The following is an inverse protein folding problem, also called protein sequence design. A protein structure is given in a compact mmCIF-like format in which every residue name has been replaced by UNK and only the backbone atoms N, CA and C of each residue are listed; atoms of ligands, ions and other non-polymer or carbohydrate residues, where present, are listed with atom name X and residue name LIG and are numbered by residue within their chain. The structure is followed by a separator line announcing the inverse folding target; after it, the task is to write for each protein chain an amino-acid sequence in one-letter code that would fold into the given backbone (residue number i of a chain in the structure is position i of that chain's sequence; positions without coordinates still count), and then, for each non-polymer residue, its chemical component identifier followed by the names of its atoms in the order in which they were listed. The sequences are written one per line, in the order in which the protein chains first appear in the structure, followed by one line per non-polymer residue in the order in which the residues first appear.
data_IF_724770291533
#
_entry.id   IF_724770291533
#
_cell.length_a   1.000
_cell.length_b   1.000
_cell.length_c   1.000
_cell.angle_alpha   90.00
_cell.angle_beta   90.00
_cell.angle_gamma   90.00
#
_symmetry.space_group_name_H-M   'P 1'
#
loop_
_entity.id
_entity.type
_entity.pdbx_description
1 polymer ?
#
# COMPACT_ATOMS: atom_id res chain seq x y z
N UNK A 1 -31.65 33.65 7.89
CA UNK A 1 -31.71 33.08 6.30
C UNK A 1 -30.18 33.61 5.85
N UNK A 2 -29.22 33.11 5.42
CA UNK A 2 -28.95 31.88 4.35
C UNK A 2 -28.68 30.58 5.01
N UNK A 3 -28.97 29.52 5.28
CA UNK A 3 -28.59 28.64 5.62
C UNK A 3 -27.67 27.94 4.02
N UNK A 4 -26.80 26.42 4.19
CA UNK A 4 -26.84 25.91 3.22
C UNK A 4 -25.88 26.58 2.02
N UNK A 5 -24.32 25.74 2.19
CA UNK A 5 -24.05 25.48 1.14
C UNK A 5 -22.17 26.04 1.54
N UNK A 6 -21.44 24.46 2.13
CA UNK A 6 -20.27 23.79 2.17
C UNK A 6 -20.15 22.56 2.83
N UNK A 7 -21.25 21.63 2.91
CA UNK A 7 -20.61 20.54 4.01
C UNK A 7 -20.77 18.96 3.20
N UNK A 8 -20.26 19.20 1.89
CA UNK A 8 -20.53 18.58 1.02
C UNK A 8 -18.84 17.58 0.34
N UNK A 9 -17.80 18.15 1.01
CA UNK A 9 -16.70 17.14 0.85
C UNK A 9 -16.06 16.55 2.04
N UNK A 10 -16.79 16.05 3.27
CA UNK A 10 -16.39 14.82 4.61
C UNK A 10 -17.29 13.88 4.75
N UNK A 11 -18.09 13.42 3.55
CA UNK A 11 -19.19 12.67 3.72
C UNK A 11 -18.55 11.08 2.77
N UNK A 12 -17.95 10.24 3.71
CA UNK A 12 -18.45 9.25 3.57
C UNK A 12 -17.26 8.39 2.42
N UNK A 13 -15.94 7.89 2.31
CA UNK A 13 -15.08 7.15 2.51
C UNK A 13 -14.85 6.24 3.79
N UNK A 14 -15.95 5.95 4.41
CA UNK A 14 -15.78 4.85 5.46
C UNK A 14 -16.02 3.16 4.99
N UNK A 15 -15.34 2.87 3.87
CA UNK A 15 -16.07 2.02 3.14
C UNK A 15 -15.66 0.58 4.70
N UNK A 16 -16.18 0.40 5.25
CA UNK A 16 -16.36 -0.50 6.45
C UNK A 16 -16.02 -1.58 4.94
N UNK A 17 -14.73 -2.31 5.61
CA UNK A 17 -14.25 -4.06 4.78
C UNK A 17 -15.60 -4.70 5.64
N UNK A 18 -16.34 -5.11 5.37
CA UNK A 18 -17.68 -6.11 5.71
C UNK A 18 -16.96 -7.38 6.21
N UNK A 19 -15.69 -7.45 6.30
CA UNK A 19 -15.69 -9.04 7.41
C UNK A 19 -15.72 -8.29 8.45
N UNK A 20 -16.30 -9.14 9.15
CA UNK A 20 -16.47 -9.12 10.83
C UNK A 20 -15.44 -8.01 11.64
N UNK A 21 -15.44 -7.04 11.81
CA UNK A 21 -14.63 -6.03 12.26
C UNK A 21 -13.98 -6.58 13.99
N UNK A 22 -12.95 -7.18 13.42
CA UNK A 22 -12.10 -7.75 14.65
C UNK A 22 -12.06 -6.43 15.90
N UNK A 23 -12.25 -7.27 16.85
CA UNK A 23 -12.92 -6.16 18.09
C UNK A 23 -10.86 -5.72 18.75
N UNK A 24 -11.34 -4.30 18.13
CA UNK A 24 -9.70 -4.18 18.50
C UNK A 24 -9.67 -3.06 19.32
N UNK A 25 -8.60 -3.11 20.35
CA UNK A 25 -8.55 -2.27 21.65
C UNK A 25 -7.33 -1.85 21.40
N UNK A 26 -6.32 -2.37 20.70
CA UNK A 26 -4.89 -1.49 20.94
C UNK A 26 -4.34 -1.71 19.34
N UNK A 27 -3.64 -0.75 19.41
CA UNK A 27 -3.41 -0.30 17.75
C UNK A 27 -1.82 0.50 17.73
N UNK A 28 -1.31 0.50 16.59
CA UNK A 28 0.17 1.07 16.29
C UNK A 28 0.49 1.78 15.47
N UNK A 29 0.34 3.11 15.65
CA UNK A 29 1.02 4.04 14.43
C UNK A 29 2.15 4.14 14.57
N UNK A 30 2.35 3.79 13.28
CA UNK A 30 3.98 3.60 12.92
C UNK A 30 4.48 5.07 12.44
N UNK A 31 6.37 5.70 13.50
CA UNK A 31 6.31 6.61 12.37
C UNK A 31 5.68 8.00 12.24
N UNK A 32 5.32 8.77 13.31
CA UNK A 32 4.91 10.10 13.21
C UNK A 32 5.86 10.95 13.18
N UNK A 33 5.94 12.12 12.19
CA UNK A 33 6.99 12.83 11.94
C UNK A 33 6.23 14.27 12.13
N UNK A 34 7.44 14.99 12.54
CA UNK A 34 6.95 16.83 12.92
C UNK A 34 8.14 17.76 12.52
N UNK A 35 8.70 17.26 11.34
CA UNK A 35 9.76 18.38 10.90
C UNK A 35 9.02 19.86 10.44
N UNK A 36 9.33 20.70 10.41
CA UNK A 36 8.79 22.37 10.69
C UNK A 36 8.74 22.37 8.48
N UNK A 37 8.39 21.30 7.77
CA UNK A 37 7.83 21.73 6.58
C UNK A 37 6.25 20.73 6.67
N UNK A 38 6.22 19.66 7.18
CA UNK A 38 5.07 18.69 7.09
C UNK A 38 4.47 18.56 9.00
N UNK A 39 3.40 19.05 8.98
CA UNK A 39 2.63 18.62 9.90
C UNK A 39 1.73 17.10 9.89
N UNK A 40 2.10 15.94 10.85
CA UNK A 40 0.91 15.27 11.07
C UNK A 40 -0.34 15.06 11.44
N UNK A 41 -1.18 14.74 11.10
CA UNK A 41 -2.51 14.29 11.85
C UNK A 41 -2.69 12.59 12.39
N UNK A 42 -3.28 12.53 13.47
CA UNK A 42 -3.52 11.58 14.65
C UNK A 42 -4.93 11.46 13.97
N UNK A 43 -5.73 10.28 13.61
CA UNK A 43 -6.94 10.03 13.29
C UNK A 43 -7.58 8.77 14.37
N UNK A 44 -8.12 9.00 15.47
CA UNK A 44 -8.79 7.48 15.32
C UNK A 44 -10.23 8.00 15.65
N UNK A 45 -10.84 6.69 15.15
CA UNK A 45 -12.10 6.62 15.04
C UNK A 45 -12.74 5.56 16.36
N UNK A 46 -13.95 5.97 17.05
CA UNK A 46 -14.84 5.31 17.88
C UNK A 46 -15.96 4.52 17.11
N UNK A 47 -16.02 3.10 17.15
CA UNK A 47 -17.16 2.40 16.29
C UNK A 47 -17.66 2.09 17.24
N UNK A 48 -17.71 2.13 18.80
CA UNK A 48 -18.43 1.51 19.78
C UNK A 48 -19.75 2.52 19.91
N UNK A 49 -21.12 1.86 20.88
CA UNK A 49 -22.46 2.55 20.96
C UNK A 49 -21.96 3.20 22.11
N UNK A 50 -20.79 3.29 23.11
CA UNK A 50 -20.44 4.30 23.90
C UNK A 50 -19.00 5.20 23.75
N UNK A 51 -19.05 6.02 24.48
CA UNK A 51 -17.83 6.60 24.64
C UNK A 51 -16.81 5.93 24.83
N UNK A 52 -15.68 6.31 24.59
CA UNK A 52 -13.97 5.34 24.65
C UNK A 52 -13.69 6.35 25.28
N UNK A 53 -12.52 5.62 26.05
CA UNK A 53 -11.40 6.80 26.19
C UNK A 53 -10.20 5.50 25.64
N UNK A 54 -9.31 6.67 25.27
CA UNK A 54 -8.19 5.90 24.72
C UNK A 54 -6.86 6.71 24.93
N UNK A 55 -5.68 6.12 25.22
CA UNK A 55 -4.47 6.30 25.71
C UNK A 55 -3.59 6.23 24.42
N UNK A 56 -3.00 7.71 23.66
CA UNK A 56 -1.86 7.73 23.19
C UNK A 56 -0.67 7.89 23.49
N UNK A 57 0.35 7.03 23.30
CA UNK A 57 1.82 6.85 24.37
C UNK A 57 2.56 6.91 22.90
N UNK A 58 3.25 7.91 22.42
CA UNK A 58 4.60 8.34 21.82
C UNK A 58 5.78 7.96 22.44
N UNK A 59 6.30 7.03 21.84
CA UNK A 59 7.68 6.20 22.00
C UNK A 59 8.94 7.29 20.58
N UNK A 60 10.00 7.69 20.75
CA UNK A 60 10.99 8.14 19.77
C UNK A 60 12.44 6.53 19.84
N UNK A 61 13.08 7.05 18.63
CA UNK A 61 13.90 5.40 18.88
C UNK A 61 14.96 5.91 20.20
N UNK A 62 15.17 6.74 20.61
CA UNK A 62 15.80 7.00 21.70
C UNK A 62 15.32 6.20 23.00
N UNK A 63 14.08 5.77 23.12
CA UNK A 63 13.46 5.66 24.16
C UNK A 63 12.82 6.89 24.89
N UNK A 64 12.87 8.15 24.86
CA UNK A 64 12.03 9.20 24.86
C UNK A 64 10.33 9.09 24.40
N UNK A 65 9.53 9.42 25.93
CA UNK A 65 8.10 8.63 26.12
C UNK A 65 7.31 10.31 26.05
N UNK A 66 6.24 10.04 25.51
CA UNK A 66 5.47 11.47 26.22
C UNK A 66 3.77 10.62 25.65
N UNK A 67 2.86 11.09 26.82
CA UNK A 67 1.56 10.42 26.57
C UNK A 67 0.13 11.50 26.68
N UNK A 68 -0.93 10.99 26.04
CA UNK A 68 -2.21 11.62 25.78
C UNK A 68 -3.38 11.17 26.16
N UNK A 69 -4.43 11.37 26.45
CA UNK A 69 -5.40 10.53 27.04
C UNK A 69 -6.63 11.09 26.54
N UNK A 70 -7.15 10.79 25.89
CA UNK A 70 -8.75 11.45 25.12
C UNK A 70 -9.67 10.20 24.82
N UNK A 71 -10.89 11.11 25.20
CA UNK A 71 -12.30 10.67 25.02
C UNK A 71 -13.12 10.80 24.04
N UNK A 72 -13.53 10.16 23.38
CA UNK A 72 -13.90 10.05 21.92
C UNK A 72 -15.49 9.61 22.10
N UNK A 73 -16.36 10.35 21.32
CA UNK A 73 -17.97 9.42 21.48
C UNK A 73 -18.40 8.57 21.08
N UNK A 74 -19.71 8.15 21.42
CA UNK A 74 -19.59 6.98 20.83
C UNK A 74 -20.20 7.29 18.94
N UNK A 75 -19.31 6.42 18.05
CA UNK A 75 -19.41 6.81 16.62
C UNK A 75 -18.51 8.31 15.90
N UNK A 76 -18.07 9.10 17.00
CA UNK A 76 -17.00 9.59 16.59
C UNK A 76 -15.62 9.79 16.33
N UNK A 77 -15.00 10.53 15.83
CA UNK A 77 -13.72 10.74 16.06
C UNK A 77 -12.37 11.51 16.21
N UNK A 78 -11.89 11.17 17.11
CA UNK A 78 -10.27 12.06 17.33
C UNK A 78 -9.53 12.55 15.94
N UNK A 79 -9.25 13.65 15.93
CA UNK A 79 -8.53 14.34 15.11
C UNK A 79 -7.91 15.51 15.44
N UNK A 80 -6.28 14.94 15.31
CA UNK A 80 -5.52 15.73 16.15
C UNK A 80 -4.13 15.48 15.64
N UNK A 81 -3.64 17.22 15.83
CA UNK A 81 -1.91 17.12 15.17
C UNK A 81 -1.16 16.42 16.42
N UNK A 82 -0.22 15.73 15.71
CA UNK A 82 0.79 15.17 16.71
C UNK A 82 1.66 15.81 17.35
N UNK A 83 1.96 17.28 16.80
CA UNK A 83 2.69 18.40 17.03
C UNK A 83 2.11 18.87 18.37
N UNK A 84 0.62 18.78 18.76
CA UNK A 84 -0.12 19.46 19.82
C UNK A 84 -0.15 18.52 20.80
N UNK A 85 -0.62 17.28 19.98
CA UNK A 85 -0.11 16.03 21.75
C UNK A 85 0.84 15.88 22.10
N UNK A 86 1.89 16.08 21.52
CA UNK A 86 3.42 15.52 21.47
C UNK A 86 4.40 16.57 21.78
N UNK A 87 4.22 17.63 22.04
CA UNK A 87 5.46 18.74 21.49
C UNK A 87 6.69 18.40 22.50
N UNK A 88 6.93 17.67 23.20
CA UNK A 88 7.82 17.33 23.72
C UNK A 88 9.07 16.20 22.41
N UNK A 89 8.16 15.91 21.82
CA UNK A 89 8.57 14.99 20.97
C UNK A 89 8.90 16.02 19.31
N UNK A 90 9.11 17.11 19.78
CA UNK A 90 9.21 18.05 18.10
C UNK A 90 10.33 18.14 18.09
N UNK A 91 10.56 17.75 16.29
CA UNK A 91 12.21 17.66 15.48
C UNK A 91 12.28 16.28 15.20
N UNK A 92 13.36 16.12 14.49
CA UNK A 92 13.73 14.95 14.05
C UNK A 92 14.82 13.86 15.33
N UNK A 93 14.60 12.32 15.59
CA UNK A 93 13.83 11.43 14.62
C UNK A 93 12.42 11.84 14.86
N UNK A 94 11.54 10.94 14.44
CA UNK A 94 10.23 10.91 14.35
C UNK A 94 9.97 10.21 15.30
N UNK A 95 8.57 9.55 15.78
CA UNK A 95 8.26 8.64 17.10
C UNK A 95 6.88 7.69 16.31
N UNK A 96 6.94 6.82 17.57
CA UNK A 96 5.67 6.45 16.91
C UNK A 96 4.70 6.54 17.90
N UNK A 97 3.26 6.10 17.61
CA UNK A 97 2.26 5.99 18.78
C UNK A 97 1.38 5.14 18.89
N UNK A 98 1.57 4.02 20.12
CA UNK A 98 0.34 3.21 20.77
C UNK A 98 -0.44 3.27 21.26
N UNK A 99 -1.50 2.96 20.53
CA UNK A 99 -2.47 4.21 21.14
C UNK A 99 -3.57 2.46 21.98
N UNK A 100 -3.51 2.75 22.97
CA UNK A 100 -5.07 1.55 23.94
C UNK A 100 -5.97 1.93 24.42
N UNK A 101 -6.79 1.44 24.29
CA UNK A 101 -8.28 1.98 24.39
C UNK A 101 -9.25 0.74 25.38
N UNK A 102 -10.08 1.45 26.13
CA UNK A 102 -10.78 1.23 27.29
C UNK A 102 -11.77 0.37 26.45
N UNK A 103 -12.18 0.52 25.44
CA UNK A 103 -13.11 -0.92 24.40
C UNK A 103 -12.31 -1.22 23.64
N UNK A 104 -12.72 -2.59 22.72
CA UNK A 104 -12.63 -2.90 21.23
C UNK A 104 -13.18 -1.73 19.92
N UNK A 105 -12.90 -2.42 19.11
CA UNK A 105 -13.63 -1.77 18.00
C UNK A 105 -13.08 -0.06 17.74
N UNK A 106 -11.60 0.03 18.04
CA UNK A 106 -11.08 1.16 17.51
C UNK A 106 -10.55 1.25 15.64
N UNK A 107 -10.62 2.28 15.49
CA UNK A 107 -9.91 1.94 14.21
C UNK A 107 -8.44 3.34 13.70
N UNK A 108 -7.76 3.65 13.87
CA UNK A 108 -6.79 4.72 12.96
C UNK A 108 -6.01 4.78 12.28
N UNK A 109 -6.08 6.36 11.83
CA UNK A 109 -4.72 6.45 10.64
C UNK A 109 -3.83 8.16 10.50
N UNK A 110 -2.80 7.88 10.13
CA UNK A 110 -2.41 9.13 10.01
C UNK A 110 -2.25 9.57 8.71
N UNK A 111 -2.45 11.47 9.14
CA UNK A 111 -2.96 11.96 7.98
C UNK A 111 -1.52 12.94 7.97
N UNK A 112 -0.69 12.95 6.84
CA UNK A 112 0.34 14.08 6.62
C UNK A 112 -0.35 15.18 5.93
N UNK A 113 -0.03 16.31 6.91
CA UNK A 113 -0.45 17.61 6.16
C UNK A 113 0.16 18.10 5.96
N UNK A 114 0.10 18.49 3.96
CA UNK A 114 0.96 19.59 3.45
C UNK A 114 1.27 19.05 1.86
N UNK A 115 0.31 18.57 0.76
CA UNK A 115 0.68 18.79 -0.09
C UNK A 115 -0.58 19.10 -0.91
N UNK A 116 -0.83 20.15 -1.49
CA UNK A 116 -1.46 20.79 -2.64
C UNK A 116 -0.44 20.05 -3.67
N UNK A 117 -0.79 18.76 -4.11
CA UNK A 117 0.03 18.41 -5.01
C UNK A 117 -0.24 18.78 -6.55
N UNK A 118 0.70 19.10 -7.50
CA UNK A 118 0.41 19.54 -8.90
C UNK A 118 -0.82 18.51 -9.30
N UNK A 119 -1.14 17.45 -8.85
CA UNK A 119 -2.02 16.63 -9.30
C UNK A 119 -3.91 16.64 -8.10
N UNK A 120 -3.66 17.43 -7.57
CA UNK A 120 -4.72 17.78 -6.58
C UNK A 120 -4.39 17.03 -4.98
N UNK A 121 -4.97 18.06 -4.06
CA UNK A 121 -5.13 17.45 -2.66
C UNK A 121 -5.36 16.20 -2.55
N UNK A 122 -4.30 15.05 -2.28
CA UNK A 122 -4.40 13.99 -1.46
C UNK A 122 -3.17 13.68 -0.79
N UNK A 123 -3.62 13.90 0.60
CA UNK A 123 -2.63 14.03 1.69
C UNK A 123 -2.31 12.10 1.76
N UNK A 124 -0.88 12.35 1.51
CA UNK A 124 -0.36 10.68 2.03
C UNK A 124 -1.13 10.29 3.32
N UNK A 125 -1.49 9.22 3.31
CA UNK A 125 -2.70 8.58 4.35
C UNK A 125 -2.06 7.14 4.65
N UNK A 126 -1.17 6.67 5.73
CA UNK A 126 -1.15 5.17 6.13
C UNK A 126 -2.74 4.75 6.99
N UNK A 127 -2.35 3.43 6.70
CA UNK A 127 -3.31 2.54 7.84
C UNK A 127 -2.46 2.18 8.98
N UNK A 128 -3.79 2.33 10.17
CA UNK A 128 -2.96 1.35 11.03
C UNK A 128 -2.76 0.70 11.85
N UNK A 129 -2.17 -0.51 11.42
CA UNK A 129 -2.21 -1.78 11.62
C UNK A 129 -2.33 -2.27 13.37
N UNK A 130 -3.08 -3.48 13.32
CA UNK A 130 -3.42 -3.53 14.81
C UNK A 130 -2.55 -4.88 15.25
N UNK A 131 -2.42 -4.56 16.35
CA UNK A 131 -1.07 -5.33 17.43
C UNK A 131 -1.32 -6.62 17.32
N UNK A 132 -2.98 -7.29 17.38
CA UNK A 132 -3.27 -8.60 16.77
C UNK A 132 -2.69 -9.34 15.22
N UNK A 133 -2.44 -8.41 14.44
CA UNK A 133 -2.06 -8.96 13.32
C UNK A 133 -0.24 -8.66 13.18
N UNK A 134 0.57 -8.34 14.33
CA UNK A 134 1.50 -8.29 14.32
C UNK A 134 2.48 -10.16 13.80
N UNK A 135 3.34 -10.30 13.31
CA UNK A 135 3.85 -11.70 12.68
C UNK A 135 5.36 -11.42 12.70
N UNK A 136 5.70 -12.82 12.78
CA UNK A 136 7.25 -12.53 12.88
C UNK A 136 7.98 -12.61 11.71
N UNK A 137 7.05 -12.54 10.74
CA UNK A 137 7.70 -12.45 9.17
C UNK A 137 7.35 -11.29 8.72
N UNK A 138 7.61 -10.19 7.93
CA UNK A 138 6.35 -9.34 7.20
C UNK A 138 7.32 -9.19 6.24
N UNK A 139 6.46 -9.42 4.83
CA UNK A 139 6.89 -8.71 3.37
C UNK A 139 7.02 -7.72 3.30
N UNK A 140 8.16 -7.13 2.91
CA UNK A 140 7.60 -5.66 2.07
C UNK A 140 7.54 -5.80 0.68
N UNK A 141 6.56 -5.55 0.18
CA UNK A 141 6.10 -6.31 -1.66
C UNK A 141 7.04 -5.43 -2.63
N UNK A 142 7.36 -4.15 -2.56
CA UNK A 142 8.07 -3.44 -2.94
C UNK A 142 9.04 -2.16 -2.84
N UNK A 143 10.37 -2.23 -2.13
CA UNK A 143 10.97 -0.59 -2.19
C UNK A 143 11.66 -0.35 -3.44
N UNK A 144 12.46 0.19 -3.66
CA UNK A 144 13.66 1.02 -4.49
C UNK A 144 14.38 1.83 -3.30
N UNK A 145 16.25 1.48 -3.98
CA UNK A 145 17.20 1.91 -3.75
C UNK A 145 18.05 3.06 -4.90
N UNK A 146 18.65 3.63 -4.83
CA UNK A 146 19.69 4.65 -5.48
C UNK A 146 19.99 3.40 -6.42
N UNK A 147 19.86 4.19 -8.04
CA UNK A 147 19.58 5.00 -8.52
C UNK A 147 18.13 5.24 -9.08
N UNK A 148 17.06 4.05 -8.59
CA UNK A 148 15.61 4.43 -9.32
C UNK A 148 14.99 5.80 -9.42
N UNK A 149 15.30 6.64 -8.58
CA UNK A 149 15.01 7.94 -8.01
C UNK A 149 14.33 7.68 -6.40
N UNK A 150 14.07 8.81 -6.14
CA UNK A 150 12.96 8.51 -4.73
C UNK A 150 13.95 8.27 -3.26
N UNK A 151 13.34 7.90 -2.34
CA UNK A 151 13.33 7.80 -1.46
C UNK A 151 12.24 6.60 -0.24
N UNK A 152 12.56 5.13 -0.21
CA UNK A 152 11.85 4.42 0.64
C UNK A 152 12.49 3.99 1.50
N UNK A 153 11.84 4.41 2.97
CA UNK A 153 11.95 4.23 4.31
C UNK A 153 11.03 3.04 5.41
N UNK A 154 11.19 1.47 4.94
CA UNK A 154 10.54 0.84 5.96
C UNK A 154 10.73 0.95 7.19
N UNK A 155 9.59 1.07 8.45
CA UNK A 155 9.20 1.48 9.40
C UNK A 155 8.48 0.06 9.58
N UNK A 156 9.71 -0.23 11.00
CA UNK A 156 9.21 -1.87 11.64
C UNK A 156 9.24 -1.16 13.53
N UNK A 157 8.01 -1.80 14.23
CA UNK A 157 7.43 -2.26 15.34
C UNK A 157 7.63 -3.26 16.03
N UNK A 158 8.46 -2.94 17.40
CA UNK A 158 8.04 -4.08 18.32
C UNK A 158 6.86 -3.60 19.13
N UNK A 159 5.72 -4.33 19.34
CA UNK A 159 4.60 -3.94 20.23
C UNK A 159 5.05 -4.64 21.37
N UNK A 160 5.80 -5.71 21.04
CA UNK A 160 6.50 -6.79 22.63
C UNK A 160 7.10 -5.59 23.72
N UNK A 161 6.85 -6.48 24.76
CA UNK A 161 7.58 -5.57 26.02
C UNK A 161 9.47 -6.00 26.43
N UNK A 162 9.93 -6.72 25.47
CA UNK A 162 11.61 -7.13 25.41
C UNK A 162 11.69 -6.53 23.90
N UNK A 163 12.77 -5.92 24.10
CA UNK A 163 13.93 -5.97 22.91
C UNK A 163 13.30 -6.88 21.77
N UNK A 164 13.54 -6.64 20.26
CA UNK A 164 12.94 -7.95 19.62
C UNK A 164 14.40 -7.73 18.54
N UNK A 165 14.94 -9.04 18.40
CA UNK A 165 16.47 -8.89 16.82
C UNK A 165 15.47 -9.54 16.39
N UNK A 166 15.54 -8.67 14.39
CA UNK A 166 15.17 -8.48 13.10
C UNK A 166 16.07 -8.66 12.52
N UNK A 167 16.18 -9.98 11.73
CA UNK A 167 17.02 -9.50 10.13
C UNK A 167 16.30 -9.48 9.31
N UNK A 168 16.85 -8.26 8.40
CA UNK A 168 16.15 -7.61 6.83
C UNK A 168 17.08 -8.31 6.16
N UNK A 169 16.26 -9.37 5.07
CA UNK A 169 16.49 -9.50 3.83
C UNK A 169 16.21 -8.39 2.51
N UNK A 170 17.22 -8.49 1.59
CA UNK A 170 16.62 -7.76 0.45
C UNK A 170 16.88 -8.82 -0.87
N UNK A 171 15.93 -9.03 -1.48
CA UNK A 171 15.83 -9.93 -2.50
C UNK A 171 15.75 -9.16 -3.71
N UNK A 172 15.70 -9.44 -4.93
CA UNK A 172 16.04 -9.13 -6.17
C UNK A 172 16.25 -9.97 -7.14
N UNK A 173 14.89 -10.19 -8.37
CA UNK A 173 14.53 -11.37 -9.33
C UNK A 173 14.37 -13.03 -8.42
N UNK A 174 13.90 -12.90 -7.09
CA UNK A 174 13.94 -14.36 -6.55
C UNK A 174 15.27 -14.86 -5.86
N UNK A 175 16.66 -13.61 -5.87
CA UNK A 175 17.58 -14.06 -5.25
C UNK A 175 17.82 -12.94 -3.63
N UNK A 176 18.27 -13.62 -2.62
CA UNK A 176 19.10 -12.76 -1.72
C UNK A 176 20.06 -11.84 -2.33
N UNK A 177 20.18 -10.68 -2.06
CA UNK A 177 21.21 -9.54 -2.46
C UNK A 177 21.68 -8.78 -1.55
N UNK A 178 20.98 -9.03 -0.16
CA UNK A 178 21.79 -8.02 0.88
C UNK A 178 21.12 -8.36 2.34
N UNK A 179 21.52 -8.66 3.21
CA UNK A 179 21.07 -8.64 4.76
C UNK A 179 21.51 -7.64 5.50
N UNK A 180 20.85 -7.30 6.18
CA UNK A 180 21.23 -6.53 7.57
C UNK A 180 20.50 -6.67 9.11
N UNK A 181 20.83 -6.53 9.98
CA UNK A 181 20.32 -6.93 11.65
C UNK A 181 20.51 -5.71 12.25
N UNK A 182 18.99 -5.90 13.01
CA UNK A 182 18.93 -4.57 13.67
C UNK A 182 18.30 -5.03 15.00
N UNK A 183 18.12 -4.36 15.54
CA UNK A 183 17.28 -4.31 17.31
C UNK A 183 16.72 -3.38 17.44
N UNK A 184 15.42 -3.61 17.61
CA UNK A 184 14.16 -3.14 17.62
C UNK A 184 13.60 -3.03 19.41
N UNK A 185 14.01 -2.07 20.58
CA UNK A 185 13.44 -2.05 22.15
C UNK A 185 11.80 -1.98 21.41
N UNK A 186 11.39 -2.38 22.73
CA UNK A 186 9.87 -2.80 22.74
C UNK A 186 9.21 -1.17 22.89
N UNK A 187 8.32 -1.48 21.72
CA UNK A 187 7.65 -0.02 21.62
C UNK A 187 8.20 1.01 21.51
N UNK A 188 9.53 1.09 20.31
CA UNK A 188 9.70 1.81 19.72
C UNK A 188 9.99 1.24 18.19
N UNK A 189 9.67 2.31 17.61
CA UNK A 189 10.05 2.07 16.09
C UNK A 189 11.40 2.14 15.41
N UNK A 190 11.89 1.43 14.82
CA UNK A 190 12.85 1.42 13.94
C UNK A 190 13.05 1.80 12.66
N UNK A 191 13.79 2.86 12.01
CA UNK A 191 13.32 2.77 10.48
C UNK A 191 14.68 3.82 10.11
N UNK A 192 14.93 3.31 8.69
CA UNK A 192 16.44 3.81 8.72
C UNK A 192 15.73 3.80 6.60
N UNK A 193 16.65 4.80 6.25
CA UNK A 193 16.40 4.91 4.19
C UNK A 193 16.76 3.55 4.22
N UNK A 194 16.55 2.82 2.64
CA UNK A 194 17.00 1.64 2.48
C UNK A 194 18.33 1.61 1.83
N UNK A 195 19.24 3.11 1.86
CA UNK A 195 20.39 2.70 1.24
C UNK A 195 21.59 2.88 2.74
N UNK A 196 20.84 3.05 3.88
CA UNK A 196 21.73 3.17 4.94
C UNK A 196 21.67 1.77 5.64
N UNK A 197 20.84 0.89 5.16
CA UNK A 197 20.31 -0.79 5.60
C UNK A 197 20.89 -1.37 5.17
N UNK A 198 21.05 -1.27 4.19
CA UNK A 198 21.56 -2.04 2.94
C UNK A 198 22.80 -0.82 1.42
N UNK A 199 23.88 -0.67 1.81
CA UNK A 199 24.58 0.49 1.96
C UNK A 199 25.47 -0.33 0.22
N UNK A 200 25.32 -1.56 0.13
CA UNK A 200 25.70 -2.11 -1.01
C UNK A 200 24.39 -3.49 -1.53
N UNK A 201 24.42 -3.65 -2.99
CA UNK A 201 23.85 -4.89 -3.42
C UNK A 201 22.08 -4.53 -3.87
N UNK A 202 21.74 -3.26 -3.16
CA UNK A 202 20.24 -3.06 -3.63
C UNK A 202 20.12 -2.08 -4.89
N UNK A 203 20.47 -1.81 -5.38
CA UNK A 203 20.84 -1.00 -6.96
C UNK A 203 19.21 -1.42 -7.35
N UNK A 204 18.45 0.16 -7.36
CA UNK A 204 17.09 -0.18 -8.10
C UNK A 204 15.97 -1.07 -7.50
N UNK A 205 14.64 -1.41 -8.02
CA UNK A 205 13.92 -2.05 -7.30
C UNK A 205 14.22 -3.35 -6.62
N UNK A 206 12.95 -3.67 -5.15
CA UNK A 206 13.76 -4.93 -4.70
C UNK A 206 12.23 -5.23 -3.81
N UNK A 207 12.45 -6.52 -2.83
CA UNK A 207 11.34 -6.51 -2.39
C UNK A 207 12.31 -7.27 -0.71
N UNK A 208 11.76 -6.77 0.32
CA UNK A 208 12.65 -6.89 1.60
C UNK A 208 11.27 -7.77 2.63
N UNK A 209 12.38 -8.82 3.12
CA UNK A 209 11.22 -9.43 4.18
C UNK A 209 12.37 -8.97 5.88
N UNK A 210 11.45 -9.38 6.63
CA UNK A 210 11.50 -8.98 7.77
C UNK A 210 11.46 -10.15 8.86
N UNK A 211 12.63 -10.61 9.33
CA UNK A 211 12.10 -11.90 9.89
C UNK A 211 12.68 -11.71 11.71
N UNK A 212 12.21 -11.63 12.86
CA UNK A 212 12.30 -11.28 13.98
C UNK A 212 12.20 -12.61 14.80
N UNK A 213 12.62 -12.83 16.17
CA UNK A 213 12.21 -13.26 16.91
C UNK A 213 11.10 -13.46 17.99
N UNK A 214 10.65 -12.38 17.65
CA UNK A 214 9.12 -12.28 18.20
C UNK A 214 7.78 -11.27 17.35
N UNK A 215 6.92 -11.58 17.68
CA UNK A 215 6.04 -10.48 16.54
C UNK A 215 6.35 -9.17 16.41
N UNK A 216 6.51 -8.66 15.00
CA UNK A 216 6.64 -7.49 14.85
C UNK A 216 5.32 -6.75 14.07
N UNK A 217 5.44 -5.43 13.47
CA UNK A 217 4.96 -4.53 13.11
C UNK A 217 5.61 -3.94 11.84
N UNK A 218 4.48 -3.67 10.52
CA UNK A 218 5.92 -3.03 9.41
C UNK A 218 4.74 -1.86 8.63
N UNK A 219 5.55 -1.28 8.26
CA UNK A 219 4.76 -0.40 7.00
C UNK A 219 6.39 0.34 6.38
N UNK A 220 5.64 0.69 5.63
CA UNK A 220 6.98 1.59 4.45
C UNK A 220 6.30 2.75 4.06
N UNK A 221 7.49 3.44 3.89
CA UNK A 221 7.48 5.10 3.06
C UNK A 221 7.69 4.91 1.54
N UNK A 222 6.94 5.84 1.02
CA UNK A 222 7.52 5.11 -0.43
C UNK A 222 7.53 6.91 -1.16
N UNK A 223 8.18 7.73 -1.31
CA UNK A 223 8.59 8.69 -2.12
C UNK A 223 8.93 9.28 -3.11
N UNK A 224 8.48 9.48 -4.33
CA UNK A 224 9.09 9.60 -5.84
C UNK A 224 10.50 10.52 -6.09
N UNK A 225 10.82 11.02 -6.76
CA UNK A 225 11.51 11.98 -7.00
C UNK A 225 11.14 13.36 -7.12
N UNK A 226 9.61 13.52 -7.05
CA UNK A 226 9.04 14.98 -6.41
C UNK A 226 8.51 14.91 -5.53
N UNK A 227 9.06 14.22 -3.86
CA UNK A 227 8.80 13.92 -2.98
C UNK A 227 6.90 13.64 -2.81
N UNK A 228 6.58 12.94 -4.16
CA UNK A 228 5.45 12.74 -3.47
C UNK A 228 4.55 11.84 -2.34
N UNK A 229 4.30 11.53 -1.57
CA UNK A 229 4.76 10.62 -0.56
C UNK A 229 3.43 9.19 -0.93
N UNK A 230 3.74 8.07 -0.93
CA UNK A 230 2.54 6.89 -0.71
C UNK A 230 3.07 5.86 0.24
N UNK A 231 2.24 5.22 0.93
CA UNK A 231 2.52 4.37 1.84
C UNK A 231 1.64 2.85 1.80
N UNK A 232 2.88 2.03 1.98
CA UNK A 232 2.18 1.00 1.95
C UNK A 232 2.43 0.21 3.33
N UNK A 233 1.66 -0.85 3.28
CA UNK A 233 1.30 -1.78 4.64
C UNK A 233 2.62 -2.97 4.52
N UNK A 234 3.40 -3.12 5.49
CA UNK A 234 3.95 -4.51 5.02
C UNK A 234 2.94 -5.69 5.65
N UNK A 235 2.93 -7.11 4.70
CA UNK A 235 1.79 -8.11 5.29
C UNK A 235 2.58 -8.84 5.86
N UNK A 236 2.32 -9.58 6.68
CA UNK A 236 2.12 -10.56 7.47
C UNK A 236 2.75 -12.06 6.82
N UNK A 237 3.61 -12.57 6.80
CA UNK A 237 3.89 -13.88 5.89
C UNK A 237 3.84 -14.94 7.00
N UNK A 238 2.62 -15.58 6.87
CA UNK A 238 2.52 -16.58 7.59
C UNK A 238 3.55 -17.93 7.08
N UNK A 239 4.78 -18.14 7.42
CA UNK A 239 5.72 -19.11 7.70
C UNK A 239 5.37 -19.90 5.78
N UNK A 240 6.12 -18.95 5.25
CA UNK A 240 6.81 -19.12 3.45
C UNK A 240 7.96 -20.11 3.83
N UNK A 241 8.17 -21.43 3.43
CA UNK A 241 9.46 -22.03 3.56
C UNK A 241 10.51 -21.65 2.69
N UNK A 242 11.78 -21.55 3.64
CA UNK A 242 12.69 -20.69 3.61
C UNK A 242 13.07 -20.87 1.49
N UNK A 243 13.14 -19.79 1.20
CA UNK A 243 13.78 -20.24 -0.81
C UNK A 243 14.57 -20.98 -0.69
N UNK A 244 15.46 -21.26 0.31
CA UNK A 244 16.90 -21.76 0.16
C UNK A 244 16.71 -23.65 0.19
N UNK A 245 15.98 -24.30 0.78
CA UNK A 245 16.48 -25.14 0.19
C UNK A 245 16.74 -26.32 1.47
N UNK A 246 16.60 -25.95 2.55
CA UNK A 246 16.85 -26.75 3.55
C UNK A 246 16.32 -27.73 4.22
N UNK A 247 16.56 -28.97 4.17
CA UNK A 247 15.98 -30.57 4.06
C UNK A 247 15.54 -30.68 5.82
N UNK A 248 14.62 -31.10 5.85
CA UNK A 248 14.03 -31.55 6.99
C UNK A 248 12.84 -32.14 7.86
N UNK A 249 12.19 -33.32 7.25
CA UNK A 249 11.54 -34.13 7.79
C UNK A 249 10.25 -34.33 8.48
N UNK A 250 9.05 -35.09 7.01
CA UNK A 250 8.31 -35.66 7.42
C UNK A 250 7.02 -35.63 8.35
N UNK A 251 5.78 -36.30 7.84
CA UNK A 251 4.48 -36.79 8.01
C UNK A 251 3.30 -36.08 8.41
N UNK A 252 2.16 -36.23 7.74
CA UNK A 252 1.72 -37.10 6.68
C UNK A 252 0.19 -37.02 7.36
N UNK A 253 -0.63 -37.14 6.00
CA UNK A 253 -1.94 -37.71 5.84
C UNK A 253 -3.11 -36.50 6.44
N UNK A 254 -4.03 -35.57 5.17
CA UNK A 254 -4.67 -35.90 4.22
C UNK A 254 -6.06 -35.31 4.85
N UNK A 255 -6.67 -34.55 3.98
CA UNK A 255 -7.21 -34.31 2.79
C UNK A 255 -8.87 -33.56 3.22
N UNK A 256 -9.48 -32.89 1.98
CA UNK A 256 -10.57 -32.02 1.38
C UNK A 256 -10.97 -31.46 2.00
N UNK A 257 -10.84 -30.23 1.06
CA UNK A 257 -11.98 -29.70 0.46
C UNK A 257 -12.36 -28.00 1.00
N UNK A 258 -12.53 -27.04 1.26
CA UNK A 258 -12.52 -26.44 -0.35
C UNK A 258 -13.46 -25.39 -0.22
N UNK A 259 -13.20 -24.06 0.09
CA UNK A 259 -13.28 -22.22 -0.72
C UNK A 259 -12.82 -21.73 -0.32
N UNK A 260 -11.35 -21.61 -1.07
CA UNK A 260 -10.80 -20.31 -1.40
C UNK A 260 -11.07 -19.23 -2.21
N UNK A 261 -10.36 -17.83 -2.78
CA UNK A 261 -9.23 -17.22 -2.50
C UNK A 261 -9.37 -15.96 -2.02
N UNK A 262 -8.44 -15.54 -1.20
CA UNK A 262 -7.25 -15.10 -1.19
C UNK A 262 -6.45 -14.56 -2.87
N UNK A 263 -6.22 -13.16 -2.02
CA UNK A 263 -4.93 -13.33 -3.20
C UNK A 263 -3.20 -13.01 -2.95
N UNK A 264 -2.81 -14.74 -3.06
CA UNK A 264 -1.83 -14.31 -3.48
C UNK A 264 -1.09 -13.84 -4.60
N UNK A 265 0.02 -13.80 -5.31
CA UNK A 265 0.13 -13.41 -6.22
C UNK A 265 -0.54 -14.65 -7.62
N UNK A 266 -1.22 -14.35 -8.14
CA UNK A 266 -1.85 -14.96 -9.28
C UNK A 266 -1.23 -14.58 -10.69
N UNK A 267 -0.69 -14.97 -11.49
CA UNK A 267 -0.84 -14.65 -12.49
C UNK A 267 -2.12 -14.12 -13.01
N UNK A 268 -2.60 -12.50 -13.29
CA UNK A 268 -3.25 -11.82 -13.93
C UNK A 268 -3.88 -12.88 -15.41
N UNK A 269 -4.83 -13.35 -15.03
CA UNK A 269 -5.38 -14.03 -16.63
C UNK A 269 -5.75 -13.04 -17.71
N UNK A 270 -5.61 -13.14 -18.97
CA UNK A 270 -6.31 -12.58 -19.86
C UNK A 270 -7.87 -13.03 -19.99
N UNK A 271 -7.87 -14.32 -19.72
CA UNK A 271 -9.02 -14.68 -20.53
C UNK A 271 -9.81 -14.52 -19.21
N UNK A 272 -9.49 -14.81 -18.47
CA UNK A 272 -10.48 -15.05 -17.19
C UNK A 272 -10.51 -13.09 -16.20
N UNK A 273 -9.64 -12.61 -16.28
CA UNK A 273 -10.05 -11.00 -15.82
C UNK A 273 -9.43 -9.73 -16.95
N UNK A 274 -9.05 -9.88 -17.89
CA UNK A 274 -8.75 -8.60 -19.35
C UNK A 274 -9.58 -8.65 -20.09
N UNK A 275 -10.29 -9.88 -20.82
CA UNK A 275 -11.07 -9.66 -21.54
C UNK A 275 -12.54 -9.18 -21.23
N UNK A 276 -13.07 -10.04 -19.97
CA UNK A 276 -13.99 -9.30 -19.46
C UNK A 276 -13.87 -7.43 -19.80
N UNK A 277 -13.28 -7.44 -18.95
CA UNK A 277 -12.84 -6.24 -19.37
C UNK A 277 -13.38 -5.23 -20.48
N UNK A 278 -12.32 -5.30 -21.46
CA UNK A 278 -12.81 -5.33 -22.87
C UNK A 278 -14.03 -5.85 -23.09
N UNK A 279 -14.64 -6.86 -23.25
CA UNK A 279 -15.85 -7.37 -23.11
C UNK A 279 -16.72 -6.00 -22.97
N UNK A 280 -16.74 -5.68 -22.14
CA UNK A 280 -17.75 -4.73 -20.89
C UNK A 280 -17.48 -3.03 -21.60
N UNK A 281 -16.28 -2.68 -21.59
CA UNK A 281 -16.09 -1.40 -21.92
C UNK A 281 -15.76 -0.77 -22.90
N UNK A 282 -15.21 -1.77 -23.94
CA UNK A 282 -14.30 -1.33 -24.75
C UNK A 282 -14.90 -2.18 -25.99
N UNK A 283 -15.73 -3.18 -25.92
CA UNK A 283 -15.82 -4.17 -27.48
C UNK A 283 -17.25 -3.57 -28.12
N UNK A 284 -17.69 -2.55 -27.13
CA UNK A 284 -19.74 -1.78 -27.74
C UNK A 284 -18.92 -1.16 -29.09
N UNK A 285 -17.25 -0.60 -29.24
CA UNK A 285 -17.41 0.46 -30.14
C UNK A 285 -15.85 -0.58 -30.89
N UNK A 286 -15.12 -1.29 -30.49
CA UNK A 286 -13.84 -1.59 -31.26
C UNK A 286 -14.53 -3.19 -31.54
N UNK A 287 -15.44 -3.38 -32.84
CA UNK A 287 -16.20 -4.03 -33.44
C UNK A 287 -14.99 -4.46 -34.65
N UNK A 288 -14.84 -5.53 -35.05
CA UNK A 288 -14.79 -5.69 -36.63
C UNK A 288 -14.87 -5.29 -37.57
N UNK A 289 -15.89 -4.11 -37.65
CA UNK A 289 -16.69 -2.85 -38.02
C UNK A 289 -16.12 -1.69 -37.48
N UNK A 290 -15.34 -1.50 -36.85
CA UNK A 290 -15.50 0.01 -35.86
C UNK A 290 -14.26 0.76 -37.08
N UNK A 291 -15.01 2.39 -36.39
CA UNK A 291 -13.75 3.32 -37.02
C UNK A 291 -12.35 3.16 -35.90
N UNK A 292 -11.44 2.45 -36.67
CA UNK A 292 -10.48 2.50 -36.48
C UNK A 292 -9.56 0.81 -36.74
N UNK A 293 -10.40 -0.20 -37.01
CA UNK A 293 -9.80 -1.30 -37.50
C UNK A 293 -9.49 -2.22 -36.42
N UNK A 294 -9.52 -1.74 -34.42
CA UNK A 294 -8.96 -2.53 -33.51
C UNK A 294 -10.31 -3.41 -33.08
N UNK A 295 -10.22 -4.89 -33.43
CA UNK A 295 -11.29 -5.70 -32.60
C UNK A 295 -10.87 -5.84 -31.50
N UNK A 296 -11.48 -5.92 -30.19
CA UNK A 296 -11.53 -6.42 -28.73
C UNK A 296 -12.37 -7.19 -28.48
N UNK A 297 -13.53 -7.74 -29.44
CA UNK A 297 -14.37 -9.03 -28.80
C UNK A 297 -13.67 -10.23 -28.16
N UNK A 298 -14.17 -11.22 -27.54
CA UNK A 298 -13.86 -12.15 -27.41
C UNK A 298 -13.33 -13.28 -28.58
N UNK A 299 -12.00 -13.91 -28.14
CA UNK A 299 -11.14 -14.42 -29.19
C UNK A 299 -10.83 -13.87 -30.22
N UNK A 300 -10.32 -12.99 -30.06
CA UNK A 300 -10.17 -11.47 -30.92
C UNK A 300 -8.78 -10.88 -30.61
N UNK A 301 -9.18 -10.31 -29.25
CA UNK A 301 -8.56 -9.41 -28.17
C UNK A 301 -6.96 -9.00 -28.28
N UNK A 302 -6.82 -10.02 -27.65
CA UNK A 302 -4.98 -10.81 -27.58
C UNK A 302 -3.82 -10.13 -28.88
N UNK A 303 -4.78 -10.85 -29.82
CA UNK A 303 -3.71 -11.20 -31.02
C UNK A 303 -3.86 -9.32 -31.80
N UNK A 304 -4.48 -9.01 -31.43
CA UNK A 304 -5.23 -7.49 -32.64
C UNK A 304 -4.30 -6.48 -31.56
N UNK A 305 -3.86 -6.82 -30.21
CA UNK A 305 -3.18 -5.87 -29.62
C UNK A 305 -1.69 -5.91 -29.00
N UNK A 306 -1.32 -7.54 -28.14
CA UNK A 306 -0.40 -7.54 -28.07
C UNK A 306 1.01 -7.68 -29.10
N UNK A 307 2.16 -6.52 -28.74
CA UNK A 307 2.87 -6.72 -29.82
C UNK A 307 2.58 -5.99 -31.11
N UNK A 308 1.51 -5.21 -31.35
CA UNK A 308 0.49 -4.66 -32.53
C UNK A 308 0.92 -3.35 -32.30
N UNK A 309 1.21 -2.86 -33.63
CA UNK A 309 1.28 -1.12 -34.04
C UNK A 309 0.02 -0.97 -34.14
N UNK A 310 -0.65 0.36 -33.78
CA UNK A 310 -2.17 1.25 -33.81
C UNK A 310 -1.41 2.04 -34.64
N UNK A 311 -2.57 2.64 -35.56
CA UNK A 311 -2.58 3.40 -36.67
C UNK A 311 -1.59 4.86 -36.52
N UNK A 312 -1.66 5.22 -35.09
CA UNK A 312 -0.34 6.01 -34.56
C UNK A 312 1.12 5.48 -35.04
N UNK A 313 1.23 4.69 -35.29
CA UNK A 313 2.81 4.66 -35.29
C UNK A 313 3.29 3.32 -33.90
N UNK A 314 2.62 3.63 -32.62
CA UNK A 314 2.94 3.26 -31.32
C UNK A 314 2.48 1.76 -31.31
N UNK A 315 3.09 1.13 -29.98
CA UNK A 315 2.65 -0.74 -30.17
C UNK A 315 1.49 -0.08 -29.03
N UNK A 316 0.54 -1.31 -29.55
CA UNK A 316 -0.34 -0.98 -28.44
C UNK A 316 -0.44 -1.52 -27.09
N UNK A 317 0.09 -2.64 -26.79
CA UNK A 317 0.34 -3.45 -25.25
C UNK A 317 2.04 -3.71 -26.31
N UNK A 318 2.71 -2.93 -25.11
CA UNK A 318 4.26 -3.56 -25.24
C UNK A 318 4.59 -4.47 -23.87
N UNK A 319 4.40 -5.92 -23.83
CA UNK A 319 4.96 -6.83 -22.68
C UNK A 319 6.05 -6.51 -21.36
N UNK A 320 5.76 -6.22 -20.13
CA UNK A 320 6.42 -5.42 -19.42
C UNK A 320 6.87 -4.06 -19.47
N UNK A 321 5.97 -3.14 -20.60
CA UNK A 321 6.28 -1.74 -20.46
C UNK A 321 5.20 -1.06 -20.38
N UNK A 322 4.55 -0.84 -19.51
CA UNK A 322 3.49 0.47 -19.16
C UNK A 322 3.80 1.38 -20.09
N UNK A 323 4.90 2.06 -19.98
CA UNK A 323 4.47 3.51 -20.39
C UNK A 323 5.14 3.50 -22.18
N UNK A 324 5.25 2.15 -22.49
CA UNK A 324 5.21 2.40 -23.90
C UNK A 324 3.85 1.08 -24.61
N UNK A 325 3.10 1.21 -24.13
CA UNK A 325 2.12 0.49 -24.10
C UNK A 325 0.58 1.45 -24.00
N UNK A 326 0.45 1.69 -25.85
CA UNK A 326 -0.25 2.85 -25.95
C UNK A 326 -1.46 2.54 -25.92
N UNK A 327 -2.23 1.38 -25.41
CA UNK A 327 -3.74 1.13 -24.87
C UNK A 327 -3.65 1.52 -23.34
N UNK A 328 -2.46 1.54 -22.57
CA UNK A 328 -2.59 2.02 -21.28
C UNK A 328 -2.53 3.18 -21.59
N UNK A 329 -2.05 4.00 -21.93
CA UNK A 329 -1.88 5.37 -22.39
C UNK A 329 -3.40 6.07 -22.62
N UNK A 330 -4.07 5.35 -23.77
CA UNK A 330 -5.14 5.86 -24.22
C UNK A 330 -6.66 5.47 -23.19
N UNK A 331 -6.02 5.50 -21.99
CA UNK A 331 -6.98 5.41 -21.04
C UNK A 331 -6.67 6.13 -19.71
N UNK A 332 -5.61 6.81 -19.74
CA UNK A 332 -5.03 8.23 -18.45
C UNK A 332 -6.52 9.23 -19.31
N UNK A 333 -6.28 9.93 -18.43
CA UNK A 333 -6.93 11.49 -18.87
C UNK A 333 -6.08 12.48 -18.91
N UNK A 334 -4.95 12.33 -18.94
CA UNK A 334 -3.55 13.02 -19.68
C UNK A 334 -3.63 12.84 -20.98
N UNK A 335 -4.45 13.89 -21.87
CA UNK A 335 -4.29 13.70 -23.41
C UNK A 335 -3.17 13.85 -24.03
N UNK A 336 -1.72 14.43 -23.26
CA UNK A 336 -1.22 15.06 -23.99
C UNK A 336 -0.30 13.34 -24.10
N UNK A 337 -0.32 12.76 -23.22
CA UNK A 337 0.60 11.27 -23.74
C UNK A 337 -0.29 10.17 -25.57
N UNK A 338 -1.19 10.75 -25.95
CA UNK A 338 -1.60 10.24 -26.43
C UNK A 338 -2.09 11.18 -28.33
N UNK A 339 -2.50 10.42 -29.27
CA UNK A 339 -3.28 11.11 -30.06
C UNK A 339 -5.01 11.20 -29.82
N UNK A 340 -5.85 11.79 -30.23
CA UNK A 340 -7.34 11.73 -30.25
C UNK A 340 -8.09 11.86 -29.22
N UNK A 341 -8.75 11.11 -28.77
CA UNK A 341 -9.59 11.25 -27.43
C UNK A 341 -9.29 10.05 -26.62
N UNK A 342 -9.61 10.25 -25.07
CA UNK A 342 -9.37 9.39 -24.33
C UNK A 342 -10.68 8.18 -24.10
N UNK A 343 -10.15 7.07 -24.15
CA UNK A 343 -10.70 5.82 -23.98
C UNK A 343 -10.99 5.03 -22.82
N UNK A 344 -12.53 4.81 -22.45
CA UNK A 344 -13.71 4.64 -23.48
C UNK A 344 -14.24 5.95 -23.62
N UNK A 345 -14.50 6.35 -25.26
CA UNK A 345 -14.89 7.67 -25.65
C UNK A 345 -16.11 7.79 -24.91
N UNK A 346 -16.21 8.93 -24.74
CA UNK A 346 -17.96 9.21 -23.98
C UNK A 346 -18.10 8.55 -23.03
N UNK A 347 -16.86 7.75 -22.26
CA UNK A 347 -17.17 7.55 -21.20
C UNK A 347 -16.24 7.76 -19.93
N UNK A 348 -16.22 8.16 -18.75
CA UNK A 348 -15.07 7.99 -17.94
C UNK A 348 -14.48 7.17 -17.88
N UNK A 349 -13.36 7.42 -16.85
CA UNK A 349 -12.34 6.87 -16.41
C UNK A 349 -12.53 5.28 -15.81
N UNK A 350 -12.03 4.48 -16.26
CA UNK A 350 -12.30 3.03 -15.81
C UNK A 350 -12.12 3.05 -14.46
N UNK A 351 -13.03 2.46 -13.87
CA UNK A 351 -12.95 1.62 -12.25
C UNK A 351 -11.21 1.37 -12.28
N UNK A 352 -10.80 1.76 -10.79
CA UNK A 352 -9.19 1.85 -10.41
C UNK A 352 -8.90 0.11 -10.45
N UNK A 353 -9.87 -0.63 -9.54
CA UNK A 353 -9.36 -2.18 -9.61
C UNK A 353 -9.27 -2.44 -11.40
N UNK A 354 -10.08 -1.63 -12.55
CA UNK A 354 -9.88 -2.55 -13.96
C UNK A 354 -8.85 -1.67 -14.70
N UNK A 355 -8.35 -1.00 -14.10
CA UNK A 355 -7.31 -0.49 -14.43
C UNK A 355 -6.06 -0.67 -13.67
N UNK A 356 -6.09 -1.24 -12.61
CA UNK A 356 -4.39 -1.83 -11.97
C UNK A 356 -4.79 -3.37 -12.84
N UNK A 357 -5.98 -4.07 -13.07
CA UNK A 357 -5.38 -5.25 -13.80
C UNK A 357 -5.31 -5.40 -14.76
N UNK A 358 -5.71 -4.51 -15.56
CA UNK A 358 -4.73 -4.03 -17.11
C UNK A 358 -3.15 -3.78 -16.92
N UNK A 359 -3.21 -2.92 -15.73
CA UNK A 359 -1.71 -2.44 -15.46
C UNK A 359 -1.16 -3.65 -14.93
N UNK A 360 -0.81 -4.33 -13.84
CA UNK A 360 -0.89 -5.68 -13.56
C UNK A 360 -0.54 -6.94 -14.60
N UNK A 361 -1.46 -7.16 -15.98
CA UNK A 361 -1.25 -7.59 -16.32
C UNK A 361 -0.02 -7.36 -17.28
N UNK A 362 -0.01 -6.11 -17.67
CA UNK A 362 0.84 -5.56 -18.94
C UNK A 362 2.62 -6.14 -18.23
N UNK A 363 2.82 -5.37 -16.56
CA UNK A 363 3.37 -5.36 -16.10
C UNK A 363 4.04 -7.36 -16.09
N UNK A 364 3.21 -7.76 -15.98
CA UNK A 364 3.67 -9.53 -15.88
C UNK A 364 3.79 -10.08 -17.22
N UNK A 365 4.51 -9.32 -18.35
CA UNK A 365 4.21 -9.53 -19.91
C UNK A 365 3.54 -9.71 -20.39
N UNK A 366 2.24 -9.57 -19.74
CA UNK A 366 0.98 -9.48 -21.12
C UNK A 366 0.85 -11.10 -21.79
N UNK A 367 0.72 -12.03 -20.34
CA UNK A 367 0.68 -13.00 -20.80
C UNK A 367 -1.01 -13.73 -21.46
N UNK A 368 -1.09 -14.55 -22.38
CA UNK A 368 -2.42 -14.88 -23.08
C UNK A 368 -2.65 -16.17 -21.86
N UNK A 369 -3.35 -16.17 -21.21
CA UNK A 369 -3.51 -17.77 -19.85
C UNK A 369 -5.09 -17.96 -19.58
#
# INVERSE_FOLDING_TARGET
MKLKRNLLCSLLIAFAWAGTALAQSDLVIPWVSNTNSFGSSIVINNLNDSAVTVTLTATRPTGEQATATREIAAFDQLVEEAGSLFATLDGPPGFNVRVTSSASNITGAIVINGFESPSGNSPSQANVVPVSDAANILLFSYLFAPPSGGFAAPVLVNPGTTEASVTLYAYKNGQRVADARISIPAGAPYTDLVQNIFPTGVDGDFYMVAEADQPILGVVFIFNDSLEPSMGNAVPLDAVPNPDGGDGGDGGDGGDGGDGGDGGGTTVSFSGEIQPIFSSRCASCHTSQSRGGLNLAPGNAYGNIVNQTAASGRVLITPNSLNDSYLWLKLQTDTSLYSGSQMPQGRGTLPQNELDAIMNWINQGAPNN
#
